data_IF_633459691640
#
_entry.id   IF_633459691640
#
_cell.length_a   1.000
_cell.length_b   1.000
_cell.length_c   1.000
_cell.angle_alpha   90.00
_cell.angle_beta   90.00
_cell.angle_gamma   90.00
#
_symmetry.space_group_name_H-M   'P 1'
#
loop_
_entity.id
_entity.type
_entity.pdbx_description
1 polymer ?
#
# COMPACT_ATOMS: atom_id res chain seq x y z
N UNK A 1 7.60 21.30 7.57
CA UNK A 1 7.51 19.35 7.74
C UNK A 1 8.39 19.07 6.28
N UNK A 2 9.66 18.55 6.80
CA UNK A 2 10.63 17.68 6.04
C UNK A 2 10.37 15.97 5.71
N UNK A 3 10.93 15.30 5.36
CA UNK A 3 11.46 14.03 5.42
C UNK A 3 11.59 14.02 6.33
N UNK A 4 11.45 13.34 7.49
CA UNK A 4 11.50 12.65 8.61
C UNK A 4 10.25 11.42 9.11
N UNK A 5 10.29 10.19 8.84
CA UNK A 5 9.90 8.64 9.63
C UNK A 5 10.38 8.67 10.87
N UNK A 6 9.25 8.96 11.48
CA UNK A 6 9.65 8.62 13.30
C UNK A 6 8.36 7.51 13.64
N UNK A 7 9.61 6.65 14.64
CA UNK A 7 8.40 5.57 15.63
C UNK A 7 8.65 5.61 16.84
N UNK A 8 8.08 5.45 17.01
CA UNK A 8 7.82 5.15 18.77
C UNK A 8 8.27 4.20 18.88
N UNK A 9 8.48 3.59 20.26
CA UNK A 9 9.01 2.01 20.24
C UNK A 9 7.92 1.88 21.61
N UNK A 10 7.35 1.07 21.90
CA UNK A 10 6.84 1.11 23.37
C UNK A 10 6.81 -0.04 23.74
N UNK A 11 7.64 0.07 25.09
CA UNK A 11 7.01 -1.15 26.44
C UNK A 11 6.04 -1.87 27.16
N UNK A 12 4.95 -1.96 26.40
CA UNK A 12 3.62 -2.22 27.21
C UNK A 12 3.48 -2.47 28.53
N UNK A 13 4.44 -3.84 28.63
CA UNK A 13 4.05 -4.15 30.70
C UNK A 13 4.48 -2.81 31.29
N UNK A 14 5.31 -1.84 30.97
CA UNK A 14 5.56 -0.34 31.37
C UNK A 14 5.26 0.42 31.18
N UNK A 15 4.21 0.50 30.25
CA UNK A 15 3.19 2.05 29.78
C UNK A 15 4.40 2.76 29.50
N UNK A 16 5.54 2.77 28.45
CA UNK A 16 6.85 3.93 28.32
C UNK A 16 7.40 3.40 27.12
N UNK A 17 7.74 4.64 26.44
CA UNK A 17 8.17 5.18 25.35
C UNK A 17 9.40 4.00 25.75
N UNK A 18 10.52 3.32 24.88
CA UNK A 18 11.85 3.06 25.18
C UNK A 18 13.03 3.85 24.00
N UNK A 19 12.55 4.04 23.13
CA UNK A 19 12.92 4.77 21.74
C UNK A 19 12.07 5.73 21.02
N UNK A 20 12.79 6.56 20.07
CA UNK A 20 12.17 6.74 18.85
C UNK A 20 13.13 6.62 17.68
N UNK A 21 12.92 5.95 16.91
CA UNK A 21 13.40 5.23 15.55
C UNK A 21 13.11 6.59 15.00
N UNK A 22 14.05 7.20 14.13
CA UNK A 22 14.30 8.47 13.47
C UNK A 22 15.26 8.16 12.11
N UNK A 23 14.52 8.78 10.49
CA UNK A 23 15.15 8.73 9.26
C UNK A 23 14.72 9.77 8.45
N UNK A 24 15.74 10.01 7.65
CA UNK A 24 15.16 11.52 7.12
C UNK A 24 15.16 11.11 5.53
N UNK A 25 15.10 9.91 5.44
CA UNK A 25 15.50 9.26 3.96
C UNK A 25 13.70 9.21 3.44
N UNK A 26 12.74 8.97 4.01
CA UNK A 26 11.35 9.24 3.74
C UNK A 26 10.36 10.02 4.55
N UNK A 27 9.45 10.76 4.32
CA UNK A 27 8.59 11.71 4.65
C UNK A 27 7.90 10.83 5.96
N UNK A 28 7.34 11.18 6.67
CA UNK A 28 6.55 10.65 7.92
C UNK A 28 5.77 9.25 7.43
N UNK A 29 5.71 8.21 8.17
CA UNK A 29 5.56 7.24 8.34
C UNK A 29 3.96 7.11 9.04
N UNK A 30 3.21 6.31 8.83
CA UNK A 30 1.67 6.28 9.06
C UNK A 30 0.74 6.33 8.03
N UNK A 31 -0.83 6.51 8.45
CA UNK A 31 -1.80 6.53 8.06
C UNK A 31 -2.81 7.49 8.53
N UNK A 32 -3.41 8.21 8.08
CA UNK A 32 -4.77 9.11 8.59
C UNK A 32 -5.66 8.20 9.02
N UNK A 33 -5.56 6.86 8.36
CA UNK A 33 -7.26 6.24 8.02
C UNK A 33 -6.70 5.10 8.49
N UNK A 34 -6.81 4.53 9.92
CA UNK A 34 -6.33 3.82 10.60
C UNK A 34 -6.88 2.59 11.07
N UNK A 35 -8.39 2.72 10.39
CA UNK A 35 -8.92 1.27 10.95
C UNK A 35 -8.54 0.26 9.80
N UNK A 36 -8.21 -0.02 8.61
CA UNK A 36 -7.45 -1.00 7.63
C UNK A 36 -6.19 -0.84 7.20
N UNK A 37 -5.33 0.20 7.86
CA UNK A 37 -4.20 0.21 7.24
C UNK A 37 -3.06 0.68 7.98
N UNK A 38 -2.29 -1.05 7.24
CA UNK A 38 -1.33 -1.06 7.52
C UNK A 38 0.03 -0.50 7.35
N UNK A 39 0.08 0.61 8.20
CA UNK A 39 1.27 1.55 7.75
C UNK A 39 2.87 0.62 8.45
N UNK A 40 2.46 -0.34 9.17
CA UNK A 40 3.33 -1.17 9.70
C UNK A 40 2.70 -2.85 9.38
N UNK A 41 4.44 -3.18 8.53
CA UNK A 41 3.96 -4.68 8.27
C UNK A 41 5.09 -5.44 8.81
N UNK A 42 4.42 -6.92 9.61
CA UNK A 42 5.57 -7.79 10.31
C UNK A 42 5.84 -8.92 9.23
N UNK A 43 6.84 -8.97 8.32
CA UNK A 43 7.25 -10.37 8.15
C UNK A 43 8.55 -10.35 7.89
N UNK A 44 9.35 -11.51 8.07
CA UNK A 44 10.97 -11.78 7.72
C UNK A 44 11.68 -11.01 9.07
N UNK A 45 11.01 -11.08 10.00
CA UNK A 45 11.94 -10.72 11.03
C UNK A 45 12.04 -9.26 11.88
N UNK A 46 11.71 -8.19 10.46
CA UNK A 46 11.27 -6.65 10.17
C UNK A 46 10.26 -6.35 10.46
N UNK A 47 9.67 -4.88 10.83
CA UNK A 47 8.82 -4.20 10.57
C UNK A 47 9.21 -3.19 9.69
N UNK A 48 8.47 -3.52 8.39
CA UNK A 48 8.31 -2.47 7.46
C UNK A 48 7.96 -1.03 7.14
N UNK A 49 7.77 0.29 7.57
CA UNK A 49 7.51 1.21 7.76
C UNK A 49 7.39 1.90 6.13
N UNK A 50 5.61 1.92 6.01
CA UNK A 50 5.63 2.93 4.88
C UNK A 50 5.10 4.36 4.79
N UNK A 51 6.09 5.18 3.96
CA UNK A 51 5.47 6.88 4.04
C UNK A 51 4.76 7.03 2.42
N UNK A 52 3.23 7.65 2.08
CA UNK A 52 3.38 7.68 1.23
C UNK A 52 3.29 9.31 0.60
N UNK A 53 4.19 9.90 1.47
CA UNK A 53 4.43 11.85 1.15
C UNK A 53 3.08 12.24 1.11
N UNK A 54 2.57 12.05 1.76
CA UNK A 54 0.96 12.74 1.95
C UNK A 54 0.62 13.09 0.64
N UNK A 55 0.38 11.99 -0.02
CA UNK A 55 -0.06 11.57 -1.55
C UNK A 55 0.54 12.50 -2.56
N UNK A 56 1.52 12.96 -2.37
CA UNK A 56 2.12 14.14 -3.18
C UNK A 56 1.42 15.51 -3.23
N UNK A 57 0.52 15.65 -2.32
CA UNK A 57 -0.14 17.35 -1.62
C UNK A 57 1.35 17.82 -1.12
N UNK A 58 2.34 17.31 -0.69
CA UNK A 58 3.70 18.02 -0.06
C UNK A 58 4.44 18.34 -0.67
N UNK A 59 5.05 19.29 -1.76
CA UNK A 59 6.26 19.09 -2.40
C UNK A 59 7.30 18.50 -1.92
N UNK A 60 8.27 17.81 -1.94
CA UNK A 60 9.42 17.74 -2.00
C UNK A 60 9.47 16.28 -0.68
N UNK A 61 8.47 15.85 -0.29
CA UNK A 61 8.32 14.91 0.35
C UNK A 61 8.60 13.57 -0.13
N UNK A 62 9.20 12.50 0.37
CA UNK A 62 9.66 11.34 -0.42
C UNK A 62 8.63 9.91 0.22
N UNK A 63 8.18 9.44 -1.06
CA UNK A 63 7.70 8.21 -0.25
C UNK A 63 8.48 6.92 -0.24
N UNK A 64 8.12 5.90 0.17
CA UNK A 64 8.73 4.75 0.21
C UNK A 64 8.92 3.76 1.66
N UNK A 65 9.26 2.67 1.26
CA UNK A 65 9.27 1.66 2.62
C UNK A 65 11.01 1.96 3.14
N UNK A 66 10.92 2.15 4.58
CA UNK A 66 12.17 1.90 5.25
C UNK A 66 11.73 0.25 6.35
N UNK A 67 12.30 0.16 7.23
CA UNK A 67 12.38 -1.17 8.03
C UNK A 67 12.96 -1.12 9.42
N UNK A 68 12.83 -1.47 10.29
CA UNK A 68 12.96 -2.06 11.60
C UNK A 68 13.58 -3.23 11.57
N UNK A 69 14.72 -3.73 12.28
CA UNK A 69 14.68 -5.43 12.68
C UNK A 69 13.66 -5.87 14.24
N UNK A 70 12.93 -6.71 13.74
CA UNK A 70 12.29 -6.85 15.00
C UNK A 70 13.63 -6.99 16.45
N UNK A 71 13.00 -6.49 17.66
CA UNK A 71 14.13 -6.19 18.76
C UNK A 71 15.25 -4.97 18.69
N UNK A 72 15.15 -4.60 17.55
CA UNK A 72 16.20 -2.71 17.43
C UNK A 72 15.27 -1.69 17.52
N UNK A 73 15.76 -1.46 17.94
CA UNK A 73 15.26 0.37 18.26
C UNK A 73 15.89 1.66 17.08
N UNK A 74 16.31 1.54 15.89
CA UNK A 74 16.82 1.73 14.78
C UNK A 74 16.68 1.78 13.68
N UNK A 75 16.16 2.22 12.75
CA UNK A 75 15.83 2.19 11.41
C UNK A 75 16.92 1.12 10.79
N UNK A 76 17.01 0.18 9.50
CA UNK A 76 17.82 -0.57 9.33
C UNK A 76 18.33 0.36 7.48
N UNK A 77 19.68 0.74 8.19
CA UNK A 77 20.48 1.32 7.52
C UNK A 77 20.90 0.98 5.88
N UNK A 78 20.53 -0.24 5.68
CA UNK A 78 21.03 -0.70 4.38
C UNK A 78 19.84 -1.40 3.30
N UNK A 79 18.29 -0.73 4.22
CA UNK A 79 16.83 -0.87 3.62
C UNK A 79 16.54 0.31 3.19
N UNK A 80 16.19 0.81 2.16
CA UNK A 80 15.30 1.58 1.42
C UNK A 80 14.71 1.35 -0.03
N UNK A 81 13.61 1.80 -0.17
CA UNK A 81 12.86 1.58 -1.15
C UNK A 81 11.57 2.33 -1.13
N UNK A 82 12.01 3.41 -2.72
CA UNK A 82 11.26 4.10 -2.89
C UNK A 82 10.54 4.02 -4.02
N UNK A 83 9.05 4.28 -3.55
CA UNK A 83 8.58 3.46 -4.83
C UNK A 83 8.40 4.32 -6.19
N UNK A 84 8.27 6.09 -5.71
CA UNK A 84 8.38 6.17 -6.94
C UNK A 84 9.29 6.01 -8.08
N UNK A 85 10.59 6.22 -7.53
CA UNK A 85 11.84 6.73 -7.72
C UNK A 85 12.45 5.24 -8.67
N UNK A 86 11.85 3.76 -7.68
CA UNK A 86 12.62 2.52 -8.53
C UNK A 86 11.62 1.84 -8.29
N UNK A 87 10.15 2.08 -8.38
CA UNK A 87 9.24 0.80 -9.46
C UNK A 87 9.03 1.49 -10.59
N UNK A 88 9.14 0.84 -11.74
CA UNK A 88 8.45 0.74 -12.79
C UNK A 88 7.80 -0.82 -13.23
N UNK A 89 6.31 -0.32 -13.92
CA UNK A 89 5.51 -1.62 -14.08
C UNK A 89 5.48 -1.52 -15.61
N UNK A 90 5.83 -2.26 -16.27
CA UNK A 90 5.76 -2.14 -17.76
C UNK A 90 4.26 -1.89 -18.34
N UNK A 91 3.90 -1.00 -19.20
CA UNK A 91 2.41 -0.39 -19.49
C UNK A 91 1.40 0.14 -18.65
N UNK A 92 2.07 0.31 -16.92
CA UNK A 92 1.35 0.67 -15.62
C UNK A 92 2.05 1.83 -15.32
N UNK A 93 3.25 2.14 -14.93
CA UNK A 93 4.03 3.29 -14.45
C UNK A 93 5.27 3.11 -15.18
N UNK A 94 5.86 4.73 -14.89
CA UNK A 94 7.29 4.88 -15.15
C UNK A 94 8.14 5.27 -13.89
N UNK A 95 9.43 5.13 -13.87
CA UNK A 95 10.32 6.06 -12.69
C UNK A 95 9.71 7.16 -12.80
N UNK A 96 10.20 7.66 -11.69
CA UNK A 96 10.13 9.15 -11.40
C UNK A 96 8.78 9.75 -11.60
N UNK A 97 8.00 9.50 -11.92
CA UNK A 97 6.36 9.82 -11.86
C UNK A 97 5.58 9.26 -10.31
N UNK A 98 5.18 9.98 -9.89
CA UNK A 98 4.42 10.28 -8.38
C UNK A 98 3.88 9.05 -8.69
N UNK A 99 3.57 8.40 -7.53
CA UNK A 99 2.61 7.24 -7.20
C UNK A 99 3.16 6.93 -5.46
N UNK A 100 1.81 6.36 -5.03
CA UNK A 100 1.85 5.94 -3.95
C UNK A 100 0.80 4.86 -3.53
N UNK A 101 1.07 4.15 -2.50
CA UNK A 101 0.18 2.85 -1.95
C UNK A 101 -0.89 3.17 -1.19
N UNK A 102 -2.31 2.89 -1.60
CA UNK A 102 -3.28 2.30 -0.79
C UNK A 102 -2.25 1.50 0.78
N UNK A 103 -3.19 1.67 2.02
CA UNK A 103 -3.29 0.83 2.68
C UNK A 103 -2.86 -1.06 2.65
N UNK A 104 -1.81 -1.65 2.81
CA UNK A 104 -1.66 -3.58 2.48
C UNK A 104 -2.59 -3.99 3.37
N UNK A 105 -2.28 -5.39 2.77
CA UNK A 105 -2.90 -6.90 3.22
C UNK A 105 -1.61 -6.96 4.74
N UNK A 106 -1.80 -7.49 5.44
CA UNK A 106 -0.83 -7.97 6.09
C UNK A 106 -0.05 -9.04 5.31
N UNK A 107 1.08 -9.55 5.44
CA UNK A 107 1.91 -10.43 4.99
C UNK A 107 2.08 -11.86 4.99
N UNK A 108 2.32 -12.85 3.52
CA UNK A 108 1.99 -13.76 3.71
C UNK A 108 3.66 -13.99 3.31
N UNK A 109 4.44 -14.54 4.12
CA UNK A 109 5.72 -14.39 3.97
C UNK A 109 5.98 -12.86 3.84
N UNK A 110 7.18 -12.31 2.71
CA UNK A 110 7.17 -11.23 2.26
C UNK A 110 6.58 -10.40 1.75
N UNK A 111 5.80 -11.15 0.84
CA UNK A 111 4.41 -10.21 0.56
C UNK A 111 3.50 -9.93 0.90
N UNK A 112 2.69 -8.69 0.40
CA UNK A 112 1.64 -8.15 1.07
C UNK A 112 1.06 -7.77 -0.48
N UNK A 113 -0.39 -7.16 -0.71
CA UNK A 113 -0.97 -6.75 -1.66
C UNK A 113 -1.68 -5.09 -1.91
N UNK A 114 -1.63 -4.41 -2.05
CA UNK A 114 -2.78 -3.27 -2.09
C UNK A 114 -2.58 -2.61 -3.63
N UNK A 115 -3.13 -1.74 -3.39
CA UNK A 115 -3.84 -0.50 -4.77
C UNK A 115 -2.41 0.54 -5.15
N UNK A 116 -1.68 0.68 -5.97
CA UNK A 116 -1.00 1.81 -6.37
C UNK A 116 -1.42 2.48 -7.32
N UNK A 117 -1.78 3.88 -6.96
CA UNK A 117 -2.26 5.27 -7.35
C UNK A 117 -1.24 5.83 -7.98
N UNK A 118 -1.80 5.78 -9.69
CA UNK A 118 -0.92 6.20 -10.77
C UNK A 118 -1.45 7.00 -11.63
N UNK A 119 -2.03 8.45 -10.76
CA UNK A 119 -2.43 9.25 -11.69
C UNK A 119 -1.48 9.87 -12.60
N UNK A 120 -1.13 10.25 -12.06
CA UNK A 120 0.42 11.05 -13.02
C UNK A 120 1.11 10.11 -14.55
N UNK A 121 0.78 8.90 -14.30
CA UNK A 121 1.05 8.39 -15.32
C UNK A 121 -0.42 8.40 -16.37
N UNK A 122 -0.80 7.99 -15.82
CA UNK A 122 -2.94 8.42 -16.30
C UNK A 122 -3.23 9.66 -17.04
N UNK A 123 -2.17 10.51 -16.26
CA UNK A 123 -2.35 11.80 -16.49
C UNK A 123 -3.74 12.23 -16.12
N UNK A 124 -4.46 11.94 -14.87
CA UNK A 124 -5.72 12.01 -14.12
C UNK A 124 -5.37 12.90 -12.58
N UNK A 125 -4.45 13.74 -12.59
CA UNK A 125 -3.93 14.18 -11.14
C UNK A 125 -5.28 14.75 -10.68
N UNK A 126 -5.23 14.58 -9.40
CA UNK A 126 -6.68 15.03 -8.75
C UNK A 126 -6.80 16.89 -9.10
N UNK A 127 -7.85 17.13 -9.00
CA UNK A 127 -8.22 19.16 -9.23
C UNK A 127 -9.43 19.01 -8.08
N UNK A 128 -10.23 17.98 -8.02
CA UNK A 128 -11.14 18.50 -7.25
C UNK A 128 -11.68 17.00 -6.39
N UNK A 129 -12.67 17.11 -6.09
CA UNK A 129 -13.68 16.03 -5.12
C UNK A 129 -13.68 14.68 -6.30
N UNK A 130 -14.67 14.92 -7.34
CA UNK A 130 -14.92 14.19 -8.12
C UNK A 130 -14.06 13.16 -8.62
N UNK A 131 -12.71 14.05 -8.79
CA UNK A 131 -11.12 13.30 -9.33
C UNK A 131 -11.17 11.78 -8.62
N UNK A 132 -11.77 11.67 -6.91
CA UNK A 132 -11.48 10.51 -6.58
C UNK A 132 -12.05 9.33 -7.32
N UNK A 133 -13.00 9.39 -8.21
CA UNK A 133 -14.39 8.93 -8.59
C UNK A 133 -13.22 8.02 -9.73
N UNK A 134 -12.22 8.63 -10.34
CA UNK A 134 -11.43 8.22 -11.61
C UNK A 134 -10.58 7.27 -11.11
N UNK A 135 -10.51 5.89 -12.25
CA UNK A 135 -9.96 4.74 -11.75
C UNK A 135 -8.63 4.70 -12.42
N UNK A 136 -7.25 5.47 -10.84
CA UNK A 136 -6.17 5.49 -11.10
C UNK A 136 -5.72 4.53 -9.90
N UNK A 137 -6.19 3.36 -9.20
CA UNK A 137 -5.27 2.63 -8.54
C UNK A 137 -5.44 0.99 -8.85
N UNK A 138 -4.22 0.68 -9.14
CA UNK A 138 -3.75 -0.27 -9.67
C UNK A 138 -3.85 -1.19 -8.63
N UNK A 139 -4.43 -2.64 -8.64
CA UNK A 139 -3.98 -3.54 -7.45
C UNK A 139 -2.74 -4.35 -8.11
N UNK A 140 -2.11 -4.53 -7.32
CA UNK A 140 -0.45 -4.99 -7.03
C UNK A 140 0.07 -5.67 -5.87
N UNK A 141 0.69 -6.82 -6.56
CA UNK A 141 1.53 -7.68 -5.95
C UNK A 141 2.96 -6.90 -5.58
N UNK A 142 3.17 -7.01 -3.60
CA UNK A 142 4.46 -6.35 -3.41
C UNK A 142 5.08 -7.54 -3.18
N UNK A 143 6.77 -8.07 -2.82
CA UNK A 143 7.44 -8.56 -2.48
C UNK A 143 8.37 -7.51 -1.64
N UNK A 144 7.94 -7.39 -0.53
CA UNK A 144 8.67 -6.42 0.31
C UNK A 144 10.50 -6.43 0.34
N UNK A 145 11.05 -7.73 0.76
CA UNK A 145 12.21 -8.47 1.10
C UNK A 145 13.33 -8.43 -0.90
N UNK A 146 12.13 -8.31 -1.52
CA UNK A 146 13.21 -8.57 -2.79
C UNK A 146 12.78 -7.25 -3.79
N UNK A 147 11.82 -5.88 -2.88
CA UNK A 147 11.53 -5.10 -3.73
C UNK A 147 11.30 -4.82 -5.12
N UNK A 148 10.15 -5.88 -5.27
CA UNK A 148 9.59 -6.19 -6.14
C UNK A 148 7.96 -5.67 -6.31
N UNK A 149 7.45 -5.12 -7.30
CA UNK A 149 6.08 -4.45 -7.20
C UNK A 149 5.63 -5.60 -8.58
N UNK A 150 4.45 -6.05 -8.93
CA UNK A 150 3.83 -6.43 -10.28
C UNK A 150 2.01 -6.05 -10.13
N UNK A 151 1.85 -5.77 -11.07
CA UNK A 151 0.37 -5.33 -11.52
C UNK A 151 -0.37 -6.78 -11.46
N UNK A 152 -1.82 -7.04 -11.11
CA UNK A 152 -1.91 -8.04 -11.18
C UNK A 152 -3.46 -7.94 -12.71
N UNK A 153 -4.04 -9.14 -12.82
CA UNK A 153 -4.99 -8.84 -13.55
C UNK A 153 -6.19 -8.50 -13.09
N UNK A 154 -6.27 -7.22 -12.87
CA UNK A 154 -7.76 -6.80 -12.84
C UNK A 154 -7.44 -5.31 -13.01
N UNK A 155 -8.72 -4.81 -13.51
CA UNK A 155 -8.45 -3.37 -13.90
C UNK A 155 -8.44 -2.23 -12.90
N UNK A 156 -8.56 -1.13 -13.28
CA UNK A 156 -7.62 0.21 -12.48
C UNK A 156 -9.30 0.24 -11.62
N UNK A 157 -9.06 0.68 -10.61
CA UNK A 157 -9.87 0.91 -9.61
C UNK A 157 -10.05 2.27 -9.21
N UNK A 158 -11.02 3.29 -9.01
CA UNK A 158 -11.57 4.39 -8.18
C UNK A 158 -10.79 4.07 -6.73
N UNK A 159 -10.27 5.43 -6.30
CA UNK A 159 -9.52 5.70 -5.36
C UNK A 159 -9.95 5.58 -4.14
N UNK A 160 -11.48 5.80 -4.00
CA UNK A 160 -12.52 5.24 -3.12
C UNK A 160 -12.41 3.92 -2.63
N UNK A 161 -12.46 3.00 -3.99
CA UNK A 161 -12.38 1.22 -3.91
C UNK A 161 -11.28 1.23 -4.09
N UNK A 162 -10.14 1.71 -3.17
CA UNK A 162 -8.98 1.40 -3.22
C UNK A 162 -8.43 0.99 -1.80
N UNK A 163 -9.22 0.37 -1.20
CA UNK A 163 -9.28 -0.02 0.43
C UNK A 163 -9.24 -1.28 0.79
N UNK A 164 -10.46 -2.24 0.26
CA UNK A 164 -10.89 -3.04 0.43
C UNK A 164 -10.18 -4.44 0.14
N UNK A 165 -9.32 -5.16 0.64
CA UNK A 165 -9.11 -6.02 0.17
C UNK A 165 -7.95 -7.14 1.62
N UNK A 166 -8.16 -8.64 1.35
CA UNK A 166 -7.71 -8.95 2.75
C UNK A 166 -6.95 -10.28 1.68
N UNK A 167 -6.05 -10.97 2.65
CA UNK A 167 -5.72 -12.40 1.91
C UNK A 167 -6.48 -13.74 2.73
N UNK A 168 -7.07 -14.71 2.42
CA UNK A 168 -7.99 -15.33 2.64
C UNK A 168 -7.29 -16.70 3.23
N UNK A 169 -7.58 -17.30 3.69
CA UNK A 169 -7.05 -18.56 4.90
C UNK A 169 -6.18 -19.97 3.66
N UNK A 170 -6.91 -19.74 2.30
CA UNK A 170 -6.42 -20.49 1.20
C UNK A 170 -5.19 -19.56 0.62
N UNK A 171 -4.69 -18.91 0.98
CA UNK A 171 -3.83 -17.76 0.63
C UNK A 171 -4.00 -17.07 -1.11
N UNK A 172 -5.55 -16.91 -1.18
CA UNK A 172 -5.96 -16.17 -2.36
C UNK A 172 -6.49 -14.58 -1.66
N UNK A 173 -6.32 -14.14 -2.58
CA UNK A 173 -6.29 -12.33 -2.05
C UNK A 173 -7.74 -11.87 -2.81
N UNK A 174 -9.02 -11.56 -1.86
CA UNK A 174 -10.05 -11.14 -2.06
C UNK A 174 -9.94 -9.34 -2.29
N UNK A 175 -10.16 -8.53 -3.42
CA UNK A 175 -9.87 -7.15 -3.81
C UNK A 175 -11.46 -6.89 -4.14
N UNK A 176 -12.21 -5.75 -3.23
CA UNK A 176 -12.76 -5.13 -3.39
C UNK A 176 -12.76 -3.76 -4.22
N UNK A 177 -13.40 -3.73 -5.93
CA UNK A 177 -13.00 -2.58 -6.69
C UNK A 177 -13.97 -1.86 -7.34
N UNK A 178 -14.29 -0.88 -7.84
CA UNK A 178 -14.81 0.07 -8.56
C UNK A 178 -14.45 0.28 -9.70
N UNK A 179 -14.82 -0.74 -11.25
CA UNK A 179 -14.16 -0.48 -12.16
C UNK A 179 -14.59 -0.17 -13.42
N UNK A 180 -13.99 0.33 -14.57
CA UNK A 180 -15.53 0.87 -15.65
C UNK A 180 -15.95 -0.11 -16.06
N UNK A 181 -15.07 -0.85 -16.63
CA UNK A 181 -15.56 -2.56 -16.78
C UNK A 181 -16.70 -3.48 -15.95
N UNK A 182 -16.13 -3.38 -14.80
CA UNK A 182 -17.09 -4.59 -14.39
C UNK A 182 -18.02 -4.32 -12.71
N UNK A 183 -17.60 -2.76 -12.87
CA UNK A 183 -18.40 -1.88 -12.09
C UNK A 183 -18.10 -2.29 -10.83
N UNK A 184 -18.74 -2.19 -9.53
CA UNK A 184 -18.29 -2.61 -8.14
C UNK A 184 -18.36 -3.74 -8.09
N UNK A 185 -17.40 -4.65 -7.60
CA UNK A 185 -17.74 -6.22 -7.50
C UNK A 185 -16.33 -6.47 -6.44
N UNK A 186 -16.24 -7.80 -6.47
CA UNK A 186 -15.40 -8.49 -5.76
C UNK A 186 -14.50 -9.69 -6.68
N UNK A 187 -12.90 -9.29 -6.56
CA UNK A 187 -11.90 -10.19 -7.16
C UNK A 187 -11.26 -11.35 -6.57
N UNK A 188 -11.36 -12.47 -6.71
CA UNK A 188 -10.55 -13.04 -6.26
C UNK A 188 -9.11 -13.42 -7.00
N UNK A 189 -8.06 -13.53 -6.62
CA UNK A 189 -6.69 -13.26 -6.56
C UNK A 189 -6.09 -14.58 -6.80
N UNK A 190 -5.30 -15.58 -7.21
CA UNK A 190 -4.95 -16.39 -6.80
C UNK A 190 -3.43 -16.08 -7.25
N UNK A 191 -2.68 -16.28 -6.26
CA UNK A 191 -1.25 -15.92 -6.54
C UNK A 191 -0.02 -17.41 -7.02
N UNK A 192 -0.92 -18.24 -6.99
CA UNK A 192 0.03 -19.30 -7.23
C UNK A 192 -0.34 -19.72 -9.04
N UNK A 193 -1.40 -19.31 -9.56
CA UNK A 193 -2.05 -19.49 -10.55
C UNK A 193 -1.57 -18.20 -11.60
N UNK A 194 -1.42 -17.05 -10.98
CA UNK A 194 -1.31 -15.29 -11.22
C UNK A 194 -2.76 -15.06 -12.30
N UNK A 195 -3.97 -15.44 -11.49
CA UNK A 195 -4.99 -15.10 -11.80
C UNK A 195 -5.95 -14.69 -11.22
N UNK A 196 -6.78 -13.88 -11.97
CA UNK A 196 -8.06 -13.10 -11.11
C UNK A 196 -9.39 -13.27 -11.54
N UNK A 197 -10.24 -13.80 -11.13
CA UNK A 197 -11.94 -14.10 -11.41
C UNK A 197 -12.67 -12.76 -10.56
N UNK A 198 -13.59 -12.69 -11.35
CA UNK A 198 -15.15 -12.04 -10.61
C UNK A 198 -15.71 -12.77 -9.74
N UNK A 199 -15.77 -12.74 -8.45
CA UNK A 199 -16.72 -13.30 -7.83
C UNK A 199 -18.06 -12.84 -6.94
N UNK A 200 -17.81 -11.57 -7.28
CA UNK A 200 -19.57 -11.18 -7.08
C UNK A 200 -19.98 -9.98 -7.34
N UNK A 201 -21.02 -9.01 -7.73
CA UNK A 201 -20.78 -7.52 -8.22
C UNK A 201 -21.93 -7.29 -6.64
N UNK A 202 -21.59 -6.01 -6.49
CA UNK A 202 -22.56 -5.41 -5.64
C UNK A 202 -23.11 -3.85 -5.94
N UNK A 203 -24.04 -3.17 -4.98
CA UNK A 203 -24.44 -2.32 -5.63
C UNK A 203 -23.84 -0.70 -5.00
N UNK A 204 -23.16 -0.79 -3.97
CA UNK A 204 -22.70 -0.03 -3.27
C UNK A 204 -21.05 0.15 -3.63
N UNK A 205 -20.23 1.41 -3.37
CA UNK A 205 -18.73 1.74 -3.74
C UNK A 205 -18.07 0.16 -2.82
N UNK A 206 -17.45 -0.65 -2.73
CA UNK A 206 -16.99 -0.98 -1.59
C UNK A 206 -15.73 -0.08 -1.64
N UNK A 207 -15.52 0.29 -0.24
CA UNK A 207 -14.64 0.81 0.24
C UNK A 207 -14.00 0.22 1.47
N UNK A 208 -14.80 -0.48 2.00
CA UNK A 208 -13.81 -1.47 3.70
C UNK A 208 -14.61 -3.20 3.16
N UNK A 209 -13.63 -3.53 3.49
CA UNK A 209 -13.90 -4.96 3.45
C UNK A 209 -13.15 -5.56 5.04
N UNK A 210 -14.05 -6.71 5.35
CA UNK A 210 -13.66 -7.77 6.83
C UNK A 210 -14.48 -8.96 6.67
N UNK A 211 -13.00 -9.90 6.87
CA UNK A 211 -13.65 -11.16 7.09
C UNK A 211 -14.44 -11.22 8.09
N UNK A 212 -15.66 -12.07 7.95
CA UNK A 212 -16.10 -12.51 9.32
C UNK A 212 -15.58 -13.78 9.98
N UNK A 213 -14.92 -13.99 11.04
CA UNK A 213 -14.23 -15.20 11.42
C UNK A 213 -15.61 -15.84 12.51
#
# INVERSE_FOLDING_TARGET
TGNTAQVAIIDVEKDSVIAVAEDDRVAAVGSLDDSQNQSFIVADGYIYCYSNASWGYAPGQVDGFLRIKVGETEFDKDYQWLVTKDVAIDGVTKKDNFKYLSPTTDANGTKVYSFLNVMVDLQQVWTDMDSYHNNTCKPVEIDLAKKTMKALPIDYTSSWASYGKYIDDDGTVIFAVSTEKDGNAYFRYDPKKEKAEKIATIEPIPMWMVPLK
#
